data_IF_640965479954
#
_entry.id   IF_640965479954
#
_cell.length_a   1.000
_cell.length_b   1.000
_cell.length_c   1.000
_cell.angle_alpha   90.00
_cell.angle_beta   90.00
_cell.angle_gamma   90.00
#
_symmetry.space_group_name_H-M   'P 1'
#
loop_
_entity.id
_entity.type
_entity.pdbx_description
1 polymer ?
#
# COMPACT_ATOMS: atom_id res chain seq x y z
N UNK A 1 13.27 12.84 5.17
CA UNK A 1 12.71 12.46 3.56
C UNK A 1 13.52 12.78 2.49
N UNK A 2 13.82 11.73 1.76
CA UNK A 2 14.94 12.40 0.48
C UNK A 2 14.02 12.98 -0.75
N UNK A 3 14.59 14.33 -1.06
CA UNK A 3 14.25 15.29 -1.92
C UNK A 3 14.71 14.37 -3.79
N UNK A 4 13.54 14.74 -4.33
CA UNK A 4 13.68 14.14 -5.64
C UNK A 4 13.63 15.53 -6.33
N UNK A 5 14.27 16.04 -7.52
CA UNK A 5 14.30 17.22 -8.50
C UNK A 5 13.54 16.42 -10.02
N UNK A 6 12.25 16.70 -10.25
CA UNK A 6 11.60 16.34 -11.36
C UNK A 6 11.12 18.02 -12.64
N UNK A 7 11.64 17.70 -13.87
CA UNK A 7 11.54 18.94 -14.41
C UNK A 7 9.86 18.72 -15.29
N UNK A 8 9.23 19.74 -15.21
CA UNK A 8 7.91 19.87 -16.11
C UNK A 8 7.52 20.75 -16.56
N UNK A 9 6.52 20.40 -17.59
CA UNK A 9 6.40 21.51 -18.73
C UNK A 9 4.45 21.60 -17.79
N UNK A 10 4.36 23.25 -17.84
CA UNK A 10 2.92 23.32 -17.88
C UNK A 10 2.10 23.51 -19.25
N UNK A 11 0.93 22.47 -18.67
CA UNK A 11 -0.27 22.37 -19.83
C UNK A 11 -1.48 23.40 -20.13
N UNK A 12 -1.12 23.95 -21.30
CA UNK A 12 -1.86 25.42 -21.26
C UNK A 12 -3.16 24.80 -22.59
N UNK A 13 -2.96 23.10 -22.69
CA UNK A 13 -4.78 22.63 -23.45
C UNK A 13 -4.89 21.49 -22.57
N UNK A 14 -6.45 21.80 -22.27
CA UNK A 14 -7.01 20.85 -21.60
C UNK A 14 -8.21 19.89 -22.78
N UNK A 15 -8.31 18.33 -22.06
CA UNK A 15 -9.05 17.59 -22.56
C UNK A 15 -8.58 16.31 -23.03
N UNK A 16 -10.16 15.57 -24.00
CA UNK A 16 -9.26 14.24 -24.01
C UNK A 16 -8.52 13.68 -24.96
N UNK A 17 -8.83 14.54 -26.24
CA UNK A 17 -7.70 14.37 -27.39
C UNK A 17 -6.51 15.17 -26.94
N UNK A 18 -6.14 16.20 -26.08
CA UNK A 18 -4.48 16.00 -25.98
C UNK A 18 -3.94 14.92 -24.49
N UNK A 19 -4.82 14.59 -24.07
CA UNK A 19 -4.77 13.79 -22.85
C UNK A 19 -3.87 12.56 -23.31
N UNK A 20 -4.61 12.05 -24.46
CA UNK A 20 -4.40 11.35 -25.26
C UNK A 20 -3.03 11.03 -25.92
N UNK A 21 -2.58 11.97 -26.86
CA UNK A 21 -1.67 12.85 -27.49
C UNK A 21 -0.38 12.54 -26.87
N UNK A 22 -0.46 13.18 -25.42
CA UNK A 22 0.42 12.83 -24.01
C UNK A 22 0.77 11.92 -24.07
N UNK A 23 0.34 10.93 -23.63
CA UNK A 23 0.07 9.70 -23.40
C UNK A 23 0.48 8.56 -24.41
N UNK A 24 0.60 8.84 -25.89
CA UNK A 24 1.63 8.32 -27.55
C UNK A 24 2.68 9.13 -27.19
N UNK A 25 3.07 9.82 -26.57
CA UNK A 25 4.10 10.14 -26.52
C UNK A 25 5.11 10.08 -25.19
N UNK A 26 4.55 9.30 -24.53
CA UNK A 26 5.28 8.90 -23.07
C UNK A 26 5.08 9.71 -22.34
N UNK A 27 4.25 11.17 -22.36
CA UNK A 27 4.66 12.03 -21.56
C UNK A 27 3.16 11.54 -20.46
N UNK A 28 3.47 12.16 -19.14
CA UNK A 28 2.27 11.64 -18.06
C UNK A 28 1.59 13.15 -17.60
N UNK A 29 0.22 13.10 -17.56
CA UNK A 29 -0.55 14.22 -17.37
C UNK A 29 -0.26 14.57 -15.69
N UNK A 30 -0.35 15.57 -15.24
CA UNK A 30 -0.32 15.52 -13.79
C UNK A 30 -0.99 16.96 -12.92
N UNK A 31 -1.58 16.81 -12.10
CA UNK A 31 -2.31 17.88 -11.15
C UNK A 31 -1.22 18.14 -9.91
N UNK A 32 -1.16 19.67 -9.67
CA UNK A 32 -1.14 19.98 -8.22
C UNK A 32 -1.82 20.57 -7.72
N UNK A 33 -2.21 20.48 -6.71
CA UNK A 33 -3.13 21.33 -5.27
C UNK A 33 -2.44 21.89 -4.14
N UNK A 34 -3.31 22.51 -3.52
CA UNK A 34 -2.99 23.28 -2.47
C UNK A 34 -2.31 23.51 -2.24
N UNK A 35 -1.70 24.55 -3.12
CA UNK A 35 -1.59 25.81 -3.12
C UNK A 35 -2.68 26.69 -3.38
N UNK A 36 -2.67 27.85 -4.38
CA UNK A 36 -3.65 29.27 -4.33
C UNK A 36 -4.03 28.71 -5.35
N UNK A 37 -3.63 28.03 -6.63
CA UNK A 37 -4.39 27.59 -7.88
C UNK A 37 -3.66 26.50 -7.88
N UNK A 38 -4.58 25.39 -9.12
CA UNK A 38 -4.19 24.00 -9.43
C UNK A 38 -4.03 24.11 -10.51
N UNK A 39 -2.42 23.73 -10.13
CA UNK A 39 -1.70 23.74 -11.71
C UNK A 39 -1.52 22.26 -12.20
N UNK A 40 -1.99 22.33 -13.62
CA UNK A 40 -1.53 21.31 -14.76
C UNK A 40 -0.40 21.37 -15.45
N UNK A 41 0.35 19.89 -15.44
CA UNK A 41 1.45 20.21 -16.07
C UNK A 41 1.60 18.53 -16.77
N UNK A 42 2.83 18.29 -17.20
CA UNK A 42 3.36 17.48 -18.28
C UNK A 42 4.59 16.60 -17.39
N UNK A 43 5.27 15.66 -17.40
CA UNK A 43 6.48 15.52 -17.24
C UNK A 43 6.66 14.29 -18.24
N UNK A 44 7.71 13.62 -18.24
CA UNK A 44 8.32 12.43 -19.34
C UNK A 44 7.87 10.93 -18.42
N UNK A 45 8.06 10.28 -18.44
CA UNK A 45 7.26 8.86 -17.68
C UNK A 45 8.86 8.64 -17.01
N UNK A 46 9.53 8.67 -17.34
CA UNK A 46 11.39 8.43 -16.76
C UNK A 46 11.16 8.85 -15.57
N UNK A 47 11.11 10.27 -15.92
CA UNK A 47 11.49 11.40 -14.59
C UNK A 47 11.00 10.90 -12.92
N UNK A 48 9.32 10.23 -13.19
CA UNK A 48 8.83 9.50 -12.17
C UNK A 48 9.07 8.43 -11.79
N UNK A 49 10.02 7.70 -12.66
CA UNK A 49 10.63 6.22 -12.21
C UNK A 49 11.21 6.62 -10.86
N UNK A 50 12.12 6.35 -10.19
CA UNK A 50 12.54 6.66 -9.04
C UNK A 50 11.84 7.43 -7.89
N UNK A 51 10.53 7.75 -8.22
CA UNK A 51 9.47 8.25 -7.26
C UNK A 51 8.55 6.55 -6.72
N UNK A 52 7.82 6.44 -7.98
CA UNK A 52 7.10 5.39 -8.23
C UNK A 52 7.64 4.28 -8.01
N UNK A 53 8.54 3.93 -8.44
CA UNK A 53 9.40 2.22 -8.22
C UNK A 53 10.22 2.21 -6.65
N UNK A 54 10.04 3.12 -5.74
CA UNK A 54 10.65 2.88 -4.67
C UNK A 54 9.79 3.14 -3.46
N UNK A 55 10.02 2.68 -2.38
CA UNK A 55 8.69 2.23 -1.51
C UNK A 55 8.63 3.28 -0.78
N UNK A 56 9.80 4.11 -0.70
CA UNK A 56 9.67 5.11 0.00
C UNK A 56 8.82 6.21 -0.15
N UNK A 57 8.61 7.35 1.16
CA UNK A 57 8.09 8.67 0.61
C UNK A 57 9.05 9.90 0.51
N UNK A 58 8.96 10.48 -0.58
CA UNK A 58 9.92 11.36 -0.86
C UNK A 58 9.00 12.57 -1.20
N UNK A 59 9.95 13.59 -0.91
CA UNK A 59 9.81 15.22 -1.01
C UNK A 59 10.24 15.36 -2.31
N UNK A 60 9.20 15.56 -3.77
CA UNK A 60 9.38 16.29 -4.98
C UNK A 60 9.61 18.06 -4.93
N UNK A 61 10.74 18.32 -5.42
CA UNK A 61 11.19 19.38 -5.96
C UNK A 61 10.75 19.72 -7.42
N UNK A 62 9.06 20.15 -7.53
CA UNK A 62 8.84 20.16 -8.94
C UNK A 62 9.28 21.25 -9.82
N UNK A 63 9.98 21.58 -11.22
CA UNK A 63 10.09 22.56 -11.70
C UNK A 63 9.68 22.75 -12.23
N UNK A 64 8.34 23.76 -12.60
CA UNK A 64 7.53 24.29 -14.09
C UNK A 64 7.74 25.86 -14.16
N UNK A 65 8.38 25.96 -15.45
CA UNK A 65 8.51 27.29 -15.79
C UNK A 65 9.32 28.14 -15.25
N UNK A 66 10.14 27.79 -14.57
CA UNK A 66 11.31 28.16 -13.72
C UNK A 66 10.68 29.02 -12.50
N UNK A 67 9.55 28.01 -12.10
CA UNK A 67 9.52 28.42 -10.68
C UNK A 67 9.60 26.93 -9.81
N UNK A 68 9.68 26.62 -8.58
CA UNK A 68 10.23 25.81 -8.28
C UNK A 68 9.21 25.50 -6.94
N UNK A 69 8.05 24.15 -7.00
CA UNK A 69 7.38 23.94 -6.06
C UNK A 69 7.75 22.62 -5.23
N UNK A 70 7.59 22.79 -3.72
CA UNK A 70 7.52 21.64 -2.89
C UNK A 70 6.56 20.86 -2.72
N UNK A 71 6.57 19.35 -3.16
CA UNK A 71 5.43 18.79 -3.51
C UNK A 71 5.30 17.49 -2.86
N UNK A 72 4.47 16.61 -2.65
CA UNK A 72 4.05 15.20 -2.74
C UNK A 72 3.07 14.12 -2.93
N UNK A 73 3.77 12.94 -3.08
CA UNK A 73 2.51 12.64 -4.53
C UNK A 73 1.39 11.84 -2.94
N UNK A 74 0.31 12.00 -4.32
CA UNK A 74 -0.31 11.81 -3.26
C UNK A 74 -1.33 10.36 -3.75
N UNK A 75 -1.37 10.47 -5.39
CA UNK A 75 -2.45 9.62 -5.99
C UNK A 75 -1.38 9.03 -7.37
N UNK A 76 -1.95 8.08 -7.64
CA UNK A 76 -1.27 6.92 -8.82
C UNK A 76 -2.23 6.37 -9.47
N UNK A 77 -2.83 6.84 -10.89
CA UNK A 77 -3.48 5.85 -11.73
C UNK A 77 -2.35 5.35 -13.03
N UNK A 78 -2.76 3.93 -12.32
CA UNK A 78 -2.19 3.14 -13.47
C UNK A 78 -3.33 2.44 -14.71
N UNK A 79 -3.07 1.80 -16.04
CA UNK A 79 -2.92 1.58 -16.69
C UNK A 79 -3.92 0.05 -16.41
N UNK A 80 -4.97 -0.63 -16.21
CA UNK A 80 -5.06 -2.29 -15.89
C UNK A 80 -4.30 -3.29 -16.69
N UNK A 81 -4.02 -3.03 -17.46
CA UNK A 81 -3.50 -3.98 -18.40
C UNK A 81 -1.78 -4.10 -18.98
N UNK A 82 -2.00 -2.54 -18.94
CA UNK A 82 -0.42 -2.24 -18.93
C UNK A 82 0.33 -1.76 -18.84
N UNK A 83 -0.12 -1.54 -17.44
CA UNK A 83 0.49 -0.96 -15.79
C UNK A 83 1.35 0.43 -16.73
N UNK A 84 1.00 1.08 -17.65
CA UNK A 84 1.73 2.04 -18.28
C UNK A 84 0.94 3.62 -17.06
N UNK A 85 1.70 4.48 -16.88
CA UNK A 85 1.27 5.81 -15.61
C UNK A 85 0.24 6.29 -16.71
N UNK A 86 -0.82 6.56 -16.06
CA UNK A 86 -2.42 7.44 -16.60
C UNK A 86 -1.82 8.64 -16.08
N UNK A 87 -1.80 8.77 -14.94
CA UNK A 87 -2.24 10.48 -14.00
C UNK A 87 -1.45 10.09 -12.93
N UNK A 88 -0.45 11.10 -12.60
CA UNK A 88 -0.09 11.44 -11.38
C UNK A 88 -0.92 12.89 -10.62
N UNK A 89 -1.47 12.17 -9.02
CA UNK A 89 -1.88 13.54 -8.50
C UNK A 89 -0.67 14.08 -7.01
N UNK A 90 -0.44 14.92 -7.39
CA UNK A 90 0.76 16.10 -6.39
C UNK A 90 -0.04 16.90 -5.79
N UNK A 91 0.34 16.99 -4.08
CA UNK A 91 -0.24 18.16 -3.20
C UNK A 91 0.85 19.01 -2.83
N UNK A 92 1.02 20.11 -2.82
CA UNK A 92 1.84 20.95 -2.78
C UNK A 92 1.59 21.30 -1.11
N UNK A 93 3.16 21.46 -0.52
CA UNK A 93 3.60 21.15 0.70
C UNK A 93 4.05 22.45 1.41
N UNK A 94 3.64 23.07 2.84
CA UNK A 94 4.45 23.82 3.37
C UNK A 94 4.18 23.67 4.54
N UNK A 95 5.18 24.39 5.06
CA UNK A 95 5.46 24.09 6.46
C UNK A 95 4.49 24.42 7.38
N UNK A 96 3.79 24.74 7.41
CA UNK A 96 2.46 25.45 8.36
C UNK A 96 1.25 24.72 8.26
N UNK A 97 1.18 24.18 6.89
CA UNK A 97 0.19 23.40 7.14
C UNK A 97 0.21 21.85 7.19
N UNK A 98 -0.48 20.90 7.79
CA UNK A 98 -0.47 19.89 8.21
C UNK A 98 -1.05 18.88 6.59
N UNK A 99 -0.14 18.19 6.32
CA UNK A 99 -0.65 17.07 4.81
C UNK A 99 -1.74 15.83 5.33
N UNK A 100 -2.19 15.60 4.45
CA UNK A 100 -2.25 13.53 4.68
C UNK A 100 -1.52 13.16 3.63
N UNK A 101 -0.87 11.89 4.10
CA UNK A 101 -0.23 11.48 3.19
C UNK A 101 0.02 9.98 3.42
N UNK A 102 -0.23 9.01 2.57
CA UNK A 102 -0.13 7.22 2.68
C UNK A 102 1.47 7.28 3.02
N UNK A 103 1.67 6.80 4.01
CA UNK A 103 2.93 6.47 4.26
C UNK A 103 3.13 4.47 4.21
N UNK A 104 4.27 4.17 3.53
CA UNK A 104 4.56 2.62 3.60
C UNK A 104 4.72 2.13 4.88
N UNK A 105 4.79 0.92 5.28
CA UNK A 105 4.86 0.20 6.37
C UNK A 105 6.11 -0.81 6.65
N UNK A 106 7.27 -0.48 7.06
CA UNK A 106 8.02 -1.49 7.00
C UNK A 106 8.29 -2.37 8.27
N UNK A 107 8.12 -3.81 8.07
CA UNK A 107 7.99 -4.94 9.08
C UNK A 107 9.31 -5.16 9.27
N UNK A 108 9.42 -5.15 10.74
CA UNK A 108 10.97 -5.19 11.47
C UNK A 108 10.71 -6.26 11.90
N UNK A 109 11.43 -7.11 12.70
CA UNK A 109 11.62 -8.48 13.48
C UNK A 109 10.75 -10.06 12.60
N UNK A 110 11.22 -10.80 13.42
CA UNK A 110 10.60 -12.63 13.26
C UNK A 110 9.76 -12.58 14.34
N UNK A 111 8.10 -12.91 13.41
CA UNK A 111 7.03 -13.40 14.87
C UNK A 111 7.31 -15.13 15.31
N UNK A 112 7.27 -15.23 16.51
CA UNK A 112 6.92 -16.79 17.32
C UNK A 112 6.14 -17.50 16.70
N UNK A 113 5.45 -16.31 15.65
CA UNK A 113 4.37 -17.29 15.31
C UNK A 113 4.78 -17.82 13.74
N UNK A 114 5.36 -17.29 13.01
CA UNK A 114 5.93 -17.25 11.73
C UNK A 114 6.77 -18.23 12.02
N UNK A 115 7.70 -18.81 13.18
CA UNK A 115 8.78 -19.64 13.40
C UNK A 115 7.86 -21.14 13.64
N UNK A 116 7.10 -20.72 13.92
CA UNK A 116 5.87 -21.92 14.03
C UNK A 116 5.17 -22.51 13.15
N UNK A 117 5.44 -21.79 11.85
CA UNK A 117 4.72 -22.78 10.74
C UNK A 117 3.43 -21.49 10.33
N UNK A 118 2.67 -20.54 10.94
CA UNK A 118 2.29 -19.84 11.11
C UNK A 118 2.38 -18.62 9.52
N UNK A 119 1.48 -18.36 8.92
CA UNK A 119 1.55 -17.38 7.60
C UNK A 119 1.26 -16.12 7.80
N UNK A 120 2.47 -14.99 7.70
CA UNK A 120 2.24 -13.40 7.84
C UNK A 120 1.14 -13.23 7.11
N UNK A 121 0.03 -12.55 7.25
CA UNK A 121 -0.85 -11.95 6.17
C UNK A 121 -0.71 -10.32 6.52
N UNK A 122 -0.74 -9.23 5.57
CA UNK A 122 -0.58 -7.86 5.62
C UNK A 122 -1.60 -7.53 5.11
N UNK A 123 -2.31 -6.98 6.24
CA UNK A 123 -3.44 -6.70 5.16
C UNK A 123 -3.63 -4.82 4.30
N UNK A 124 -2.43 -4.67 5.56
CA UNK A 124 -1.92 -2.90 5.32
C UNK A 124 -0.73 -3.10 5.08
N UNK A 125 0.03 -2.05 3.48
CA UNK A 125 0.85 -1.91 3.11
C UNK A 125 1.41 -0.50 3.24
N UNK A 126 0.40 0.43 3.35
CA UNK A 126 0.56 2.13 3.82
C UNK A 126 -0.23 2.47 4.64
N UNK A 127 -0.40 3.18 5.70
CA UNK A 127 -0.97 4.32 6.27
C UNK A 127 -1.37 5.58 5.61
N UNK A 128 -2.71 5.91 5.90
CA UNK A 128 -2.95 7.25 6.18
C UNK A 128 -2.86 8.18 7.03
N UNK A 129 -1.63 9.06 6.58
CA UNK A 129 -1.30 9.79 8.38
C UNK A 129 -1.15 11.27 7.68
N UNK A 130 -1.85 11.99 8.76
CA UNK A 130 -1.93 13.50 8.67
C UNK A 130 -0.92 14.16 9.84
N UNK A 131 0.07 15.19 9.32
CA UNK A 131 1.40 15.83 10.14
C UNK A 131 1.47 17.01 9.36
N UNK A 132 2.66 17.21 9.71
CA UNK A 132 3.79 18.09 9.41
C UNK A 132 4.36 17.62 8.98
N UNK A 133 5.33 18.29 7.30
CA UNK A 133 6.15 17.96 6.26
C UNK A 133 7.72 17.55 7.34
N UNK A 134 8.15 18.34 8.34
CA UNK A 134 9.34 17.64 8.96
C UNK A 134 9.32 16.52 9.68
N UNK A 135 8.12 16.04 10.28
CA UNK A 135 7.63 15.02 11.00
C UNK A 135 7.48 13.68 10.36
N UNK A 136 7.59 13.92 8.96
CA UNK A 136 7.08 12.32 8.11
C UNK A 136 8.48 11.54 8.28
N UNK A 137 8.24 10.42 8.94
CA UNK A 137 9.31 9.43 8.14
C UNK A 137 9.21 8.87 6.54
N UNK A 138 10.43 8.21 6.68
CA UNK A 138 10.37 7.90 5.01
C UNK A 138 9.49 6.12 5.27
N UNK A 139 9.45 5.43 6.45
CA UNK A 139 8.36 4.20 6.23
C UNK A 139 7.91 4.35 7.56
N UNK A 140 7.54 3.84 8.14
CA UNK A 140 6.82 3.47 9.41
C UNK A 140 6.93 2.03 9.47
N UNK A 141 7.88 1.74 11.02
CA UNK A 141 8.45 0.37 11.27
C UNK A 141 7.14 -0.09 12.25
N UNK A 142 7.22 -1.69 12.07
CA UNK A 142 6.43 -2.16 12.75
C UNK A 142 6.87 -3.28 13.19
N UNK A 143 7.00 -3.83 14.43
CA UNK A 143 7.79 -4.79 14.93
C UNK A 143 6.57 -5.80 14.86
N UNK A 144 6.95 -7.13 15.23
CA UNK A 144 6.14 -8.30 15.01
C UNK A 144 7.15 -9.40 15.94
N UNK A 145 7.97 -8.87 16.27
CA UNK A 145 8.51 -9.64 17.76
C UNK A 145 7.50 -10.67 18.34
N UNK A 146 6.65 -9.94 19.03
CA UNK A 146 5.45 -10.35 20.02
C UNK A 146 4.25 -10.78 19.52
N UNK A 147 4.60 -10.98 17.84
CA UNK A 147 3.06 -12.27 17.44
C UNK A 147 2.72 -13.53 17.51
N UNK A 148 2.07 -14.06 18.10
CA UNK A 148 1.85 -15.46 17.94
C UNK A 148 0.85 -15.78 16.68
N UNK A 149 0.82 -16.87 16.53
CA UNK A 149 -0.43 -17.88 16.10
C UNK A 149 -1.87 -17.38 16.24
N UNK A 150 -2.31 -16.89 15.27
CA UNK A 150 -3.97 -16.30 15.60
C UNK A 150 -3.94 -14.84 15.51
N UNK A 151 -3.08 -13.85 16.50
CA UNK A 151 -2.81 -12.89 16.76
C UNK A 151 -2.65 -11.98 15.89
N UNK A 152 -2.96 -10.29 15.58
CA UNK A 152 -3.12 -9.21 14.81
C UNK A 152 -2.48 -8.33 15.39
N UNK A 153 -2.02 -7.12 15.19
CA UNK A 153 -1.60 -5.92 15.32
C UNK A 153 -2.77 -5.06 14.64
N UNK A 154 -3.26 -4.46 15.36
CA UNK A 154 -4.15 -2.77 15.02
C UNK A 154 -3.36 -1.81 15.05
N UNK A 155 -4.17 -1.04 13.94
CA UNK A 155 -3.54 0.67 14.01
C UNK A 155 -3.71 1.64 15.25
N UNK A 156 -4.73 0.90 15.96
CA UNK A 156 -4.60 1.38 17.72
C UNK A 156 -3.44 1.30 18.49
N UNK A 157 -2.70 0.09 17.90
CA UNK A 157 -1.49 -0.39 19.28
C UNK A 157 -0.66 0.50 18.95
N UNK A 158 -0.16 1.04 17.61
CA UNK A 158 0.56 2.51 17.27
C UNK A 158 0.89 3.41 17.82
N UNK A 159 1.73 3.86 18.26
CA UNK A 159 1.77 5.16 18.98
C UNK A 159 3.18 5.87 18.15
N UNK A 160 2.97 7.21 17.43
CA UNK A 160 3.11 7.39 16.73
C UNK A 160 3.85 9.13 17.06
N UNK A 161 4.79 9.96 17.54
CA UNK A 161 4.85 11.07 18.17
C UNK A 161 4.63 11.87 16.98
N UNK A 162 3.63 13.54 17.51
CA UNK A 162 3.63 14.54 16.15
C UNK A 162 2.66 13.71 14.64
N UNK A 163 2.31 12.69 14.90
CA UNK A 163 1.25 11.96 13.66
C UNK A 163 0.27 11.29 13.84
N UNK A 164 -0.49 12.08 13.49
CA UNK A 164 -2.60 11.10 13.41
C UNK A 164 -2.41 10.45 12.42
N UNK A 165 -2.95 8.98 12.96
CA UNK A 165 -3.17 8.28 11.74
C UNK A 165 -4.71 8.41 11.82
N UNK A 166 -5.01 8.54 10.09
CA UNK A 166 -6.29 9.07 9.86
C UNK A 166 -7.23 7.42 9.66
N UNK A 167 -6.99 6.80 9.60
CA UNK A 167 -7.30 5.25 9.58
C UNK A 167 -8.14 4.71 10.67
N UNK A 168 -9.21 3.92 10.50
CA UNK A 168 -10.09 3.11 11.45
C UNK A 168 -8.99 2.46 12.88
N UNK A 169 -8.68 3.02 14.18
CA UNK A 169 -8.12 2.28 15.33
C UNK A 169 -8.25 0.82 15.17
N UNK A 170 -9.88 0.04 14.62
CA UNK A 170 -9.93 -1.42 14.60
C UNK A 170 -9.66 -1.84 13.45
N UNK A 171 -9.25 -1.04 12.37
CA UNK A 171 -8.55 -1.77 11.33
C UNK A 171 -7.06 -2.82 11.85
N UNK A 172 -6.82 -4.25 11.37
CA UNK A 172 -5.54 -4.86 10.99
C UNK A 172 -4.87 -4.23 10.43
N UNK A 173 -3.61 -4.69 11.00
CA UNK A 173 -2.54 -4.42 9.73
C UNK A 173 -1.61 -5.56 9.42
N UNK A 174 -1.47 -6.15 10.14
CA UNK A 174 -0.60 -7.54 10.13
C UNK A 174 -1.38 -8.79 10.94
N UNK A 175 -1.41 -9.94 10.90
CA UNK A 175 -1.84 -11.28 11.45
C UNK A 175 -1.35 -11.92 10.80
N UNK A 176 -0.82 -13.24 11.44
CA UNK A 176 -0.49 -14.01 11.64
C UNK A 176 -1.37 -15.55 11.53
N UNK A 177 -1.55 -15.65 10.68
CA UNK A 177 -2.64 -17.14 10.36
C UNK A 177 -2.12 -18.69 10.70
N UNK A 178 -2.94 -19.13 11.04
CA UNK A 178 -2.64 -20.50 10.88
C UNK A 178 -2.54 -21.42 9.63
N UNK A 179 -1.32 -22.36 9.04
CA UNK A 179 -1.54 -22.85 8.25
C UNK A 179 -2.35 -24.01 7.93
N UNK A 180 -2.88 -24.34 7.03
CA UNK A 180 -4.02 -25.63 6.55
C UNK A 180 -2.77 -27.00 7.46
N UNK A 181 -1.26 -26.83 6.89
CA UNK A 181 -0.76 -27.93 7.94
C UNK A 181 -0.50 -27.81 9.52
N UNK A 182 -0.06 -26.91 9.73
CA UNK A 182 -0.30 -26.86 11.00
C UNK A 182 -1.83 -27.26 11.74
N UNK A 183 -2.75 -26.96 11.84
CA UNK A 183 -3.96 -27.55 11.93
C UNK A 183 -4.06 -29.09 11.65
N UNK A 184 -3.34 -29.86 10.67
CA UNK A 184 -3.11 -31.20 10.44
C UNK A 184 -2.65 -32.28 11.55
N UNK A 185 -1.85 -31.35 11.99
CA UNK A 185 -0.76 -32.36 13.73
C UNK A 185 -1.51 -31.82 14.82
N UNK A 186 -2.50 -31.22 15.06
CA UNK A 186 -3.02 -30.82 16.21
C UNK A 186 -4.43 -31.27 16.38
N UNK A 187 -4.77 -31.51 14.79
CA UNK A 187 -5.90 -32.51 14.86
C UNK A 187 -5.57 -34.42 14.98
N UNK A 188 -4.43 -34.45 14.34
CA UNK A 188 -3.50 -36.03 14.83
C UNK A 188 -3.14 -36.43 16.45
N UNK A 189 -3.01 -35.41 17.39
CA UNK A 189 -3.14 -35.92 18.65
C UNK A 189 -3.89 -36.38 19.88
N UNK A 190 -5.25 -36.33 19.18
CA UNK A 190 -6.57 -36.74 19.67
C UNK A 190 -7.57 -37.87 19.31
N UNK A 191 -7.13 -38.93 18.64
CA UNK A 191 -8.21 -39.60 17.95
C UNK A 191 -7.53 -41.46 17.91
N UNK A 192 -6.68 -41.28 19.28
CA UNK A 192 -6.65 -43.00 19.36
C UNK A 192 -7.27 -43.46 20.29
N UNK A 193 -8.42 -44.55 20.40
CA UNK A 193 -9.19 -45.33 20.46
C UNK A 193 -10.63 -45.51 20.47
N UNK A 194 -11.30 -45.86 19.57
CA UNK A 194 -12.19 -47.03 19.81
C UNK A 194 -12.91 -48.25 18.54
N UNK A 195 -12.16 -49.52 18.78
CA UNK A 195 -12.68 -50.64 17.89
C UNK A 195 -14.11 -50.80 17.80
N UNK A 196 -14.45 -51.77 16.62
CA UNK A 196 -15.50 -52.11 16.31
C UNK A 196 -16.02 -52.16 15.01
N UNK A 197 -15.92 -52.81 14.35
CA UNK A 197 -16.64 -54.06 13.58
C UNK A 197 -18.02 -53.25 12.79
N UNK A 198 -18.31 -53.31 11.68
CA UNK A 198 -19.27 -54.33 10.49
C UNK A 198 -19.01 -53.97 9.31
N UNK A 199 -18.89 -54.56 8.20
CA UNK A 199 -19.49 -54.53 6.58
C UNK A 199 -20.15 -55.89 6.66
N UNK A 200 -21.21 -56.42 5.90
CA UNK A 200 -21.28 -55.37 4.50
C UNK A 200 -23.26 -55.03 4.06
N UNK A 201 -22.80 -54.68 2.84
CA UNK A 201 -23.79 -54.70 1.90
C UNK A 201 -24.03 -53.95 0.65
N UNK A 202 -23.78 -54.25 -0.42
CA UNK A 202 -24.38 -53.91 -1.36
C UNK A 202 -25.63 -54.42 -1.64
N UNK A 203 -26.64 -54.20 -2.41
CA UNK A 203 -26.50 -54.32 -3.93
C UNK A 203 -27.74 -53.13 -4.56
N UNK A 204 -27.10 -52.74 -5.87
CA UNK A 204 -27.65 -52.82 -7.35
C UNK A 204 -29.00 -51.54 -6.63
N UNK A 205 -29.02 -51.04 -8.29
CA UNK A 205 -29.84 -51.19 -9.69
C UNK A 205 -30.78 -50.38 -9.57
N UNK A 206 -31.30 -49.63 -11.22
CA UNK A 206 -32.37 -49.22 -12.29
C UNK A 206 -32.76 -47.97 -11.78
N UNK A 207 -32.08 -46.70 -12.29
CA UNK A 207 -32.60 -46.61 -13.86
C UNK A 207 -34.20 -46.07 -13.98
N UNK A 208 -34.36 -44.88 -14.67
CA UNK A 208 -35.02 -44.75 -15.61
C UNK A 208 -36.27 -43.36 -14.68
N UNK A 209 -35.86 -42.34 -15.44
CA UNK A 209 -36.93 -41.16 -17.02
C UNK A 209 -36.54 -39.88 -16.70
#
# INVERSE_FOLDING_TARGET
MKTIEIKAVQREQFGKKDTKSLRVNDNVPCVMYGGKENIHFYAHENEFRSLIYTPDVHLVNLQIGGANYNVVLKDLQFHPVSDKLLHIDFIQVFEDKPVMIAIPILITGVSPGVKAGGRLNIKRRSLKVKGFTKDFPEHLEIDITGLEIGQSLKIGDLKYDNLEIMENKKSMIVSVATSRVVQKEEGAEGVVAAEGAEAPAEPAAAATK
#
